data_IF_331498456534
#
_entry.id   IF_331498456534
#
_cell.length_a   1.000
_cell.length_b   1.000
_cell.length_c   1.000
_cell.angle_alpha   90.00
_cell.angle_beta   90.00
_cell.angle_gamma   90.00
#
_symmetry.space_group_name_H-M   'P 1'
#
loop_
_entity.id
_entity.type
_entity.pdbx_description
1 polymer ?
#
# COMPACT_ATOMS: atom_id res chain seq x y z
N UNK A 1 10.74 -18.45 -11.05
CA UNK A 1 11.71 -18.39 -10.03
C UNK A 1 12.94 -17.45 -9.86
N UNK A 2 13.36 -16.93 -9.24
CA UNK A 2 14.18 -15.97 -8.76
C UNK A 2 15.30 -16.14 -7.43
N UNK A 3 16.34 -16.15 -7.18
CA UNK A 3 17.46 -15.79 -6.10
C UNK A 3 16.71 -14.86 -6.11
N UNK A 4 16.28 -15.11 -4.11
CA UNK A 4 15.99 -13.70 -3.53
C UNK A 4 17.26 -12.73 -3.21
N UNK A 5 16.89 -11.39 -2.92
CA UNK A 5 18.11 -10.73 -2.69
C UNK A 5 18.39 -10.46 -1.47
N UNK A 6 17.45 -10.57 0.03
CA UNK A 6 17.41 -10.00 1.42
C UNK A 6 17.48 -11.29 2.17
N UNK A 7 18.80 -12.65 1.98
CA UNK A 7 18.97 -13.18 3.04
C UNK A 7 20.41 -13.67 3.13
N UNK A 8 20.68 -14.33 4.51
CA UNK A 8 21.70 -14.79 5.01
C UNK A 8 21.43 -16.36 4.81
N UNK A 9 22.31 -17.40 4.55
CA UNK A 9 22.84 -18.68 5.01
C UNK A 9 23.23 -18.83 6.03
N UNK A 10 23.08 -19.91 7.12
CA UNK A 10 23.13 -20.27 8.19
C UNK A 10 23.61 -21.52 7.98
N UNK A 11 24.19 -22.27 9.26
CA UNK A 11 24.25 -23.89 9.47
C UNK A 11 23.21 -24.50 8.88
N UNK A 12 23.34 -25.68 8.66
CA UNK A 12 22.78 -26.88 8.51
C UNK A 12 21.40 -26.63 7.06
N UNK A 13 22.00 -26.31 5.91
CA UNK A 13 21.34 -25.74 5.10
C UNK A 13 20.09 -24.56 5.34
N UNK A 14 19.91 -23.82 6.34
CA UNK A 14 19.03 -22.70 6.73
C UNK A 14 19.20 -21.53 6.59
N UNK A 15 18.39 -20.86 6.15
CA UNK A 15 18.57 -19.32 5.61
C UNK A 15 17.41 -18.81 6.44
N UNK A 16 18.02 -17.59 6.77
CA UNK A 16 17.22 -16.22 7.77
C UNK A 16 16.83 -15.12 6.33
N UNK A 17 15.83 -14.56 6.27
CA UNK A 17 15.36 -13.70 5.71
C UNK A 17 15.28 -12.57 5.89
N UNK A 18 15.64 -11.53 5.56
CA UNK A 18 15.42 -9.92 5.91
C UNK A 18 14.89 -8.96 4.68
N UNK A 19 13.71 -9.47 4.33
CA UNK A 19 13.22 -8.64 3.14
C UNK A 19 12.16 -7.67 4.07
N UNK A 20 11.39 -8.70 4.77
CA UNK A 20 10.36 -7.70 5.65
C UNK A 20 10.61 -8.19 7.43
N UNK A 21 9.20 -7.31 7.92
CA UNK A 21 9.83 -7.27 9.02
C UNK A 21 9.83 -8.47 10.12
N UNK A 22 9.50 -9.75 9.49
CA UNK A 22 9.30 -11.06 9.85
C UNK A 22 10.39 -11.64 10.62
N UNK A 23 11.56 -11.46 9.37
CA UNK A 23 12.82 -12.14 9.69
C UNK A 23 12.81 -13.30 10.07
N UNK A 24 12.40 -14.06 8.44
CA UNK A 24 11.54 -15.72 9.02
C UNK A 24 13.15 -16.26 8.57
N UNK A 25 13.27 -17.37 9.54
CA UNK A 25 14.56 -18.59 9.76
C UNK A 25 13.63 -19.47 8.91
N UNK A 26 13.97 -19.83 8.23
CA UNK A 26 13.37 -20.88 6.79
C UNK A 26 14.47 -22.32 6.65
N UNK A 27 13.93 -23.48 7.22
CA UNK A 27 14.68 -24.49 7.07
C UNK A 27 14.69 -25.22 5.31
N UNK A 28 15.54 -26.16 5.12
CA UNK A 28 15.60 -26.76 3.84
C UNK A 28 14.75 -26.97 3.27
N UNK A 29 13.56 -26.71 1.90
CA UNK A 29 12.62 -27.23 1.73
C UNK A 29 11.44 -26.86 2.54
N UNK A 30 11.50 -26.11 3.28
CA UNK A 30 10.39 -24.60 3.84
C UNK A 30 10.45 -23.72 3.28
N UNK A 31 8.89 -22.89 3.74
CA UNK A 31 8.97 -21.90 2.99
C UNK A 31 8.27 -20.59 4.02
N UNK A 32 8.77 -19.35 4.16
CA UNK A 32 8.86 -18.00 4.97
C UNK A 32 7.25 -18.11 4.87
N UNK A 33 7.19 -17.46 5.76
CA UNK A 33 5.52 -16.77 6.24
C UNK A 33 4.02 -16.43 5.02
N UNK A 34 4.91 -15.78 3.90
CA UNK A 34 4.25 -15.33 2.76
C UNK A 34 4.02 -16.53 2.11
N UNK A 35 4.63 -17.64 2.10
CA UNK A 35 4.19 -18.44 1.20
C UNK A 35 4.81 -18.36 0.10
N UNK A 36 5.51 -17.51 -0.63
CA UNK A 36 6.27 -17.74 -2.03
C UNK A 36 7.85 -17.66 -1.88
N UNK A 37 8.08 -17.69 -0.84
CA UNK A 37 10.01 -17.60 -0.82
C UNK A 37 10.30 -19.14 0.32
N UNK A 38 11.44 -19.89 -0.77
CA UNK A 38 11.40 -21.06 -0.20
C UNK A 38 12.71 -21.30 -0.58
N UNK A 39 13.16 -22.09 0.55
CA UNK A 39 14.64 -22.49 0.72
C UNK A 39 14.86 -24.02 0.22
N UNK A 40 15.53 -24.26 -0.89
CA UNK A 40 16.32 -24.70 -1.86
C UNK A 40 17.77 -24.90 -1.73
N UNK A 41 18.04 -25.88 -1.03
CA UNK A 41 19.89 -26.34 -1.15
C UNK A 41 20.60 -25.25 -0.01
N UNK A 42 20.12 -24.61 0.85
CA UNK A 42 20.39 -23.81 1.21
C UNK A 42 20.39 -22.20 0.56
N UNK A 43 19.65 -22.17 -0.50
CA UNK A 43 19.58 -20.78 -1.35
C UNK A 43 18.36 -20.19 -0.80
N UNK A 44 17.56 -19.01 -0.64
CA UNK A 44 16.60 -18.56 -0.97
C UNK A 44 16.15 -18.20 -2.33
N UNK A 45 14.93 -18.89 -2.29
CA UNK A 45 14.10 -17.96 -4.07
C UNK A 45 13.01 -17.90 -4.27
N UNK A 46 12.50 -16.45 -4.43
CA UNK A 46 11.16 -15.88 -4.74
C UNK A 46 10.16 -16.98 -5.80
N UNK A 47 9.57 -17.67 -5.39
CA UNK A 47 8.17 -18.15 -6.38
C UNK A 47 7.70 -17.72 -7.24
N UNK A 48 7.66 -16.93 -7.02
CA UNK A 48 6.28 -15.15 -7.84
C UNK A 48 7.03 -14.93 -8.79
N UNK A 49 8.22 -14.86 -8.64
CA UNK A 49 9.25 -13.89 -9.93
C UNK A 49 8.18 -14.20 -11.28
N UNK A 50 7.67 -13.11 -12.18
CA UNK A 50 6.77 -13.43 -13.51
C UNK A 50 5.67 -13.91 -12.87
N UNK A 51 5.25 -14.75 -12.26
CA UNK A 51 3.96 -14.93 -12.11
C UNK A 51 2.64 -14.22 -11.83
N UNK A 52 2.57 -13.60 -12.69
CA UNK A 52 1.12 -12.49 -12.43
C UNK A 52 0.10 -13.42 -12.25
N UNK A 53 -0.57 -12.78 -10.70
CA UNK A 53 -2.22 -13.65 -10.68
C UNK A 53 -3.04 -12.48 -11.13
N UNK A 54 -3.12 -11.36 -11.04
CA UNK A 54 -3.82 -10.38 -11.73
C UNK A 54 -3.22 -9.04 -12.07
N UNK A 55 -4.10 -8.80 -12.81
CA UNK A 55 -3.72 -6.99 -13.36
C UNK A 55 -4.67 -6.78 -14.26
N UNK A 56 -5.14 -5.27 -14.11
CA UNK A 56 -6.16 -4.52 -14.37
C UNK A 56 -5.52 -2.69 -14.37
N UNK A 57 -6.37 -2.03 -15.16
CA UNK A 57 -5.79 -0.53 -15.59
C UNK A 57 -7.03 0.09 -14.55
N UNK A 58 -6.26 0.47 -13.53
CA UNK A 58 -7.09 0.80 -12.32
C UNK A 58 -7.11 2.63 -12.40
N UNK A 59 -7.91 3.34 -11.86
CA UNK A 59 -7.72 4.77 -11.51
C UNK A 59 -6.47 4.98 -10.33
N UNK A 60 -5.90 6.05 -10.14
CA UNK A 60 -5.01 6.45 -8.79
C UNK A 60 -6.11 6.63 -7.46
N UNK A 61 -7.02 6.81 -8.36
CA UNK A 61 -7.70 7.22 -7.13
C UNK A 61 -8.42 6.10 -6.10
N UNK A 62 -8.46 4.40 -6.87
CA UNK A 62 -8.90 3.20 -6.32
C UNK A 62 -7.65 2.80 -5.70
N UNK A 63 -6.22 3.64 -5.76
CA UNK A 63 -4.71 3.00 -5.19
C UNK A 63 -4.96 3.84 -3.36
N UNK A 64 -5.67 4.12 -2.75
CA UNK A 64 -5.79 5.78 -2.28
C UNK A 64 -5.07 6.97 -2.41
N UNK A 65 -4.39 7.28 -3.47
CA UNK A 65 -3.35 8.36 -3.80
C UNK A 65 -4.08 9.27 -4.44
N UNK A 66 -4.95 9.86 -3.50
CA UNK A 66 -5.44 11.30 -4.25
C UNK A 66 -4.83 12.30 -4.38
N UNK A 67 -3.33 12.60 -3.86
CA UNK A 67 -2.53 13.35 -4.06
C UNK A 67 -1.53 12.80 -4.86
N UNK A 68 -1.38 11.88 -6.19
CA UNK A 68 -0.14 11.39 -6.85
C UNK A 68 -1.05 11.20 -8.39
N UNK A 69 -0.41 11.77 -9.12
CA UNK A 69 -1.21 12.35 -10.46
C UNK A 69 -2.59 11.80 -10.42
N UNK A 70 -3.30 12.70 -9.52
CA UNK A 70 -5.19 12.51 -9.94
C UNK A 70 -5.87 12.69 -11.27
N UNK A 71 -6.58 11.36 -11.36
CA UNK A 71 -7.33 11.35 -12.54
C UNK A 71 -6.48 10.34 -13.33
N UNK A 72 -5.13 9.61 -13.16
CA UNK A 72 -4.12 9.19 -14.20
C UNK A 72 -4.92 7.96 -13.79
N UNK A 73 -3.86 6.77 -14.97
CA UNK A 73 -4.27 5.31 -14.91
C UNK A 73 -3.08 4.67 -14.71
N UNK A 74 -3.76 3.35 -13.48
CA UNK A 74 -2.29 2.64 -13.09
C UNK A 74 -2.42 1.58 -13.83
N UNK A 75 -1.16 0.90 -14.49
CA UNK A 75 -1.53 -0.45 -14.73
C UNK A 75 -1.20 -1.39 -13.46
N UNK A 76 -2.12 -2.01 -12.70
CA UNK A 76 -2.13 -2.70 -11.22
C UNK A 76 -1.79 -3.89 -11.81
N UNK A 77 -0.49 -4.54 -10.78
CA UNK A 77 -0.65 -6.14 -10.76
C UNK A 77 -0.32 -6.57 -9.84
N UNK A 78 -0.33 -8.06 -9.51
CA UNK A 78 -0.13 -9.04 -8.06
C UNK A 78 0.55 -10.21 -8.30
N UNK A 79 0.75 -10.65 -7.77
CA UNK A 79 1.54 -11.94 -7.17
C UNK A 79 1.00 -12.55 -6.45
N UNK A 80 0.21 -14.23 -6.31
CA UNK A 80 -0.01 -14.53 -5.13
C UNK A 80 0.93 -14.84 -3.72
N UNK A 81 0.31 -14.50 -2.67
CA UNK A 81 1.09 -14.94 -1.55
C UNK A 81 0.64 -13.24 -0.16
N UNK A 82 1.19 -13.29 0.68
CA UNK A 82 0.81 -12.20 1.80
C UNK A 82 1.86 -12.24 2.81
N UNK A 83 2.69 -11.73 3.42
CA UNK A 83 3.34 -11.55 4.88
C UNK A 83 2.14 -11.22 5.76
N UNK A 84 1.48 -10.55 5.85
CA UNK A 84 -0.01 -10.92 6.65
C UNK A 84 -1.36 -11.75 6.48
N UNK A 85 -1.73 -12.14 8.10
CA UNK A 85 -3.03 -12.82 7.60
C UNK A 85 -4.36 -11.86 8.00
N UNK A 86 -4.44 -11.08 7.28
CA UNK A 86 -5.65 -10.07 8.10
C UNK A 86 -7.07 -10.89 7.89
N UNK A 87 -7.87 -10.58 8.93
CA UNK A 87 -8.92 -11.36 8.84
C UNK A 87 -10.18 -10.88 8.07
N UNK A 88 -9.79 -9.66 8.07
CA UNK A 88 -10.88 -9.06 6.69
C UNK A 88 -10.61 -8.95 5.23
N UNK A 89 -8.95 -9.75 4.81
CA UNK A 89 -8.58 -9.53 3.67
C UNK A 89 -9.47 -9.31 2.67
N UNK A 90 -9.69 -8.74 1.82
CA UNK A 90 -10.41 -8.15 0.69
C UNK A 90 -10.41 -9.65 -0.77
N UNK A 91 -8.75 -9.54 -0.62
CA UNK A 91 -8.11 -10.31 -1.77
C UNK A 91 -7.48 -11.69 -1.22
N UNK A 92 -7.98 -11.95 -0.26
CA UNK A 92 -7.48 -13.57 0.31
C UNK A 92 -7.75 -14.59 -0.10
N UNK A 93 -8.59 -14.91 -1.37
CA UNK A 93 -8.16 -16.04 -2.57
C UNK A 93 -6.95 -15.53 -2.86
N UNK A 94 -6.44 -14.78 -3.38
CA UNK A 94 -4.94 -14.81 -3.43
C UNK A 94 -3.95 -14.52 -3.16
N UNK A 95 -3.88 -13.64 -2.15
CA UNK A 95 -3.25 -13.30 -0.67
C UNK A 95 -2.84 -14.03 0.51
N UNK A 96 -3.79 -14.97 0.43
CA UNK A 96 -3.72 -16.24 1.77
C UNK A 96 -3.26 -17.40 1.42
N UNK A 97 -3.05 -17.42 -0.46
CA UNK A 97 -2.31 -18.55 -1.09
C UNK A 97 -0.66 -18.74 -1.37
N UNK A 98 0.05 -19.46 -1.59
CA UNK A 98 -0.06 -20.80 -1.68
C UNK A 98 0.33 -21.23 -0.30
N UNK A 99 -0.89 -22.58 0.25
CA UNK A 99 -0.13 -23.03 1.01
C UNK A 99 1.11 -24.08 1.35
N UNK A 100 1.93 -24.00 2.12
CA UNK A 100 2.99 -24.96 2.19
C UNK A 100 2.99 -26.22 1.54
N UNK A 101 4.28 -26.15 0.38
CA UNK A 101 4.47 -27.38 -0.57
C UNK A 101 3.49 -27.26 -2.08
N UNK A 102 2.81 -26.62 -1.63
CA UNK A 102 1.46 -26.09 -3.05
C UNK A 102 2.33 -25.71 -4.50
N UNK A 103 2.44 -25.57 -5.26
CA UNK A 103 2.04 -25.29 -6.49
C UNK A 103 1.83 -23.42 -6.20
N UNK A 104 2.88 -22.69 -6.69
CA UNK A 104 2.84 -21.40 -7.00
C UNK A 104 1.72 -21.34 -8.34
N UNK A 105 0.64 -20.73 -8.28
CA UNK A 105 -0.24 -19.80 -9.68
C UNK A 105 0.41 -18.18 -10.22
N UNK A 106 0.03 -18.76 -11.32
CA UNK A 106 -0.11 -17.26 -12.00
C UNK A 106 0.85 -17.72 -13.42
N UNK A 107 0.32 -16.37 -14.11
CA UNK A 107 0.82 -16.67 -15.96
C UNK A 107 2.34 -15.56 -15.90
N UNK A 108 2.92 -16.37 -17.11
CA UNK A 108 4.15 -15.77 -17.02
C UNK A 108 4.45 -14.76 -17.47
N UNK A 109 4.71 -13.86 -17.10
CA UNK A 109 4.91 -12.19 -17.48
C UNK A 109 6.28 -11.94 -17.26
N UNK A 110 6.69 -11.41 -18.28
CA UNK A 110 8.18 -10.26 -17.96
C UNK A 110 7.84 -9.35 -17.31
N UNK A 111 9.18 -8.53 -16.62
CA UNK A 111 8.76 -7.17 -15.97
C UNK A 111 8.67 -6.22 -17.65
N UNK A 112 9.61 -6.74 -18.76
CA UNK A 112 9.22 -5.78 -19.78
C UNK A 112 7.95 -5.68 -19.89
N UNK A 113 7.57 -7.13 -20.70
CA UNK A 113 5.79 -7.33 -20.90
C UNK A 113 5.30 -6.66 -19.75
N UNK A 114 5.27 -6.01 -18.51
CA UNK A 114 4.71 -5.22 -17.62
C UNK A 114 4.58 -3.69 -18.07
N UNK A 115 5.91 -3.41 -18.52
CA UNK A 115 5.93 -2.00 -18.73
C UNK A 115 5.54 -1.48 -20.15
N UNK A 116 5.63 -2.59 -20.79
CA UNK A 116 5.00 -2.25 -22.39
C UNK A 116 3.54 -2.50 -22.34
N UNK A 117 3.05 -3.50 -21.64
CA UNK A 117 1.51 -3.27 -21.17
C UNK A 117 1.09 -1.26 -20.80
N UNK A 118 1.82 -1.16 -19.54
CA UNK A 118 1.12 -0.01 -18.73
C UNK A 118 1.23 1.18 -20.19
N UNK A 119 2.33 0.83 -20.94
CA UNK A 119 2.18 2.03 -22.37
C UNK A 119 1.61 2.15 -23.16
N UNK A 120 1.56 0.97 -22.91
CA UNK A 120 -0.32 0.65 -24.53
C UNK A 120 -1.52 1.22 -24.10
N UNK A 121 -1.71 0.83 -22.13
CA UNK A 121 -2.73 1.58 -22.00
C UNK A 121 -2.31 3.29 -21.20
N UNK A 122 -1.48 3.59 -21.86
CA UNK A 122 -1.10 5.04 -21.13
C UNK A 122 -1.37 5.21 -20.12
N UNK A 123 -0.97 4.22 -18.92
CA UNK A 123 -0.72 4.51 -17.55
C UNK A 123 0.26 5.54 -17.07
N UNK A 124 -0.02 6.46 -16.31
CA UNK A 124 0.90 7.09 -16.24
C UNK A 124 1.95 6.51 -14.77
N UNK A 125 1.29 5.36 -14.38
CA UNK A 125 2.26 4.55 -13.14
C UNK A 125 1.84 2.91 -13.53
N UNK A 126 2.79 2.24 -13.07
CA UNK A 126 2.06 1.04 -12.22
C UNK A 126 2.23 0.92 -10.78
N UNK A 127 1.14 -0.06 -10.60
CA UNK A 127 0.97 -0.26 -9.28
C UNK A 127 1.11 -1.61 -8.79
N UNK A 128 1.54 -1.65 -7.91
CA UNK A 128 2.14 -3.04 -7.10
C UNK A 128 1.10 -3.37 -6.23
N UNK A 129 -0.09 -3.82 -6.05
CA UNK A 129 -0.78 -3.92 -5.17
C UNK A 129 -1.92 -5.32 -5.03
N UNK A 130 -3.41 -5.19 -4.70
CA UNK A 130 -3.83 -6.78 -4.35
C UNK A 130 -3.51 -7.43 -3.24
N UNK A 131 -2.58 -7.53 -3.47
CA UNK A 131 -1.48 -8.66 -2.60
C UNK A 131 -0.96 -7.64 -1.19
N UNK A 132 0.25 -8.07 -1.64
CA UNK A 132 1.90 -7.12 -1.02
C UNK A 132 2.82 -7.08 -1.55
N UNK A 133 2.88 -6.15 -2.28
CA UNK A 133 4.31 -5.50 -3.36
C UNK A 133 5.62 -6.10 -2.29
N UNK A 134 5.96 -6.43 -1.13
CA UNK A 134 7.12 -6.45 -0.97
C UNK A 134 7.63 -8.13 -1.19
N UNK A 135 6.66 -8.99 -0.84
CA UNK A 135 7.33 -10.63 -1.20
C UNK A 135 7.30 -10.88 -2.64
N UNK A 136 7.25 -10.20 -3.83
CA UNK A 136 7.70 -10.02 -4.86
C UNK A 136 8.45 -9.14 -5.40
N UNK A 137 9.48 -8.93 -4.04
CA UNK A 137 10.74 -7.57 -4.76
C UNK A 137 11.24 -7.77 -5.58
N UNK A 138 11.78 -8.86 -6.14
CA UNK A 138 12.75 -9.11 -6.88
C UNK A 138 11.68 -8.80 -8.94
N UNK A 139 10.53 -9.14 -8.73
CA UNK A 139 9.96 -9.10 -10.04
C UNK A 139 9.33 -7.17 -9.89
N UNK A 140 9.15 -6.78 -9.07
CA UNK A 140 8.32 -5.10 -8.09
C UNK A 140 9.99 -4.33 -9.16
N UNK A 141 11.09 -4.40 -8.49
CA UNK A 141 12.35 -3.74 -8.49
C UNK A 141 12.91 -3.89 -9.62
N UNK A 142 12.46 -4.84 -10.58
CA UNK A 142 13.46 -5.13 -11.89
C UNK A 142 12.04 -4.42 -12.72
N UNK A 143 11.24 -4.44 -12.72
CA UNK A 143 9.75 -3.73 -13.37
C UNK A 143 10.09 -2.33 -13.27
N UNK A 144 10.27 -2.32 -12.06
CA UNK A 144 10.47 -0.63 -11.34
C UNK A 144 11.29 0.46 -12.13
N UNK A 145 12.66 -0.30 -12.23
CA UNK A 145 14.09 0.10 -12.82
C UNK A 145 13.74 -0.03 -14.17
N UNK A 146 12.87 -0.53 -14.96
CA UNK A 146 12.43 -0.71 -16.35
C UNK A 146 11.02 0.53 -16.56
N UNK A 147 10.55 0.90 -15.89
CA UNK A 147 9.26 1.60 -15.82
C UNK A 147 9.88 2.80 -15.42
N UNK A 148 10.81 3.31 -15.18
CA UNK A 148 11.84 4.54 -14.81
C UNK A 148 12.13 4.87 -15.98
N UNK A 149 12.63 3.98 -16.76
CA UNK A 149 13.25 4.73 -18.04
C UNK A 149 12.62 4.62 -18.65
N UNK A 150 11.37 4.55 -19.04
CA UNK A 150 10.31 4.76 -20.08
C UNK A 150 9.43 6.37 -19.40
N UNK A 151 9.84 6.49 -18.40
CA UNK A 151 9.04 7.84 -17.60
C UNK A 151 7.88 7.36 -16.82
N UNK A 152 7.70 6.25 -16.57
CA UNK A 152 6.31 5.62 -16.51
C UNK A 152 6.43 5.32 -14.50
N UNK A 153 5.72 6.33 -13.48
CA UNK A 153 5.91 6.30 -11.77
C UNK A 153 5.41 4.86 -11.62
N UNK A 154 6.19 4.20 -10.58
CA UNK A 154 6.05 3.48 -9.83
C UNK A 154 5.38 3.57 -8.17
N UNK A 155 4.05 3.32 -8.21
CA UNK A 155 3.39 3.19 -6.95
C UNK A 155 3.09 1.92 -6.19
N UNK A 156 3.54 1.62 -4.76
CA UNK A 156 3.04 0.66 -3.67
C UNK A 156 1.86 0.63 -3.12
N UNK A 157 0.80 -0.28 -3.20
CA UNK A 157 -0.16 -0.34 -2.03
C UNK A 157 0.02 -1.39 -0.91
N UNK A 158 0.49 -0.98 0.06
CA UNK A 158 1.01 -1.96 0.90
C UNK A 158 0.66 -2.23 2.15
N UNK A 159 1.07 -2.79 3.20
CA UNK A 159 0.41 -3.41 4.44
C UNK A 159 1.95 -2.49 5.55
N UNK A 160 3.05 -1.79 4.59
CA UNK A 160 4.10 -1.51 5.25
C UNK A 160 5.24 -2.29 6.32
N UNK A 161 5.18 -3.48 5.80
CA UNK A 161 5.80 -4.50 6.61
C UNK A 161 7.52 -4.58 5.80
N UNK A 162 7.66 -3.67 5.22
CA UNK A 162 9.12 -3.81 4.19
C UNK A 162 10.35 -3.37 5.00
N UNK A 163 11.50 -4.23 5.07
CA UNK A 163 12.43 -4.41 5.79
C UNK A 163 13.04 -2.54 5.52
N UNK A 164 14.03 -1.90 6.52
CA UNK A 164 15.14 -0.88 6.14
C UNK A 164 16.07 -1.17 4.88
N UNK A 165 16.28 -2.31 4.66
CA UNK A 165 17.25 -2.35 3.80
C UNK A 165 16.40 -2.65 2.16
N UNK A 166 15.59 -3.36 2.33
CA UNK A 166 14.93 -3.70 0.96
C UNK A 166 14.01 -2.34 0.66
N UNK A 167 13.99 -1.34 1.80
CA UNK A 167 13.00 -0.15 1.45
C UNK A 167 14.01 0.67 0.55
N UNK A 168 14.85 0.71 1.25
CA UNK A 168 16.53 1.73 0.81
C UNK A 168 16.79 1.45 -0.82
N UNK A 169 16.85 -0.41 -0.85
CA UNK A 169 16.68 -0.53 -2.34
C UNK A 169 16.20 -0.16 -3.33
N UNK A 170 14.64 -0.36 -2.71
CA UNK A 170 13.44 -0.11 -3.75
C UNK A 170 13.45 1.61 -3.81
N UNK A 171 13.70 2.30 -2.97
CA UNK A 171 13.38 4.09 -2.93
C UNK A 171 13.95 4.70 -4.07
N UNK A 172 14.99 3.94 -4.63
CA UNK A 172 15.14 5.25 -6.47
C UNK A 172 14.48 5.01 -7.30
N UNK A 173 13.44 3.94 -7.34
CA UNK A 173 12.49 3.60 -7.72
C UNK A 173 10.96 3.86 -7.89
N UNK A 174 11.07 3.89 -6.71
CA UNK A 174 9.50 4.28 -5.86
C UNK A 174 9.00 5.72 -5.80
N UNK A 175 7.69 6.07 -6.81
CA UNK A 175 7.57 7.48 -6.62
C UNK A 175 6.46 7.73 -5.51
N UNK A 176 5.97 6.62 -4.98
CA UNK A 176 4.34 6.95 -3.61
C UNK A 176 4.39 5.42 -3.89
N UNK A 177 3.72 5.17 -2.00
CA UNK A 177 3.22 4.03 -1.60
C UNK A 177 1.86 4.92 -0.69
N UNK A 178 1.02 4.34 -1.18
CA UNK A 178 -0.13 4.13 0.15
C UNK A 178 0.13 2.93 1.21
N UNK A 179 0.11 3.11 2.49
CA UNK A 179 0.61 2.36 3.05
C UNK A 179 -0.90 2.28 4.31
N UNK A 180 -1.40 1.48 4.93
CA UNK A 180 -2.51 0.49 5.58
C UNK A 180 -2.01 0.76 6.75
N UNK A 181 -1.87 1.64 7.85
CA UNK A 181 -1.77 1.96 8.82
C UNK A 181 -3.23 1.46 9.63
N UNK A 182 -3.29 0.08 9.68
CA UNK A 182 -4.75 -0.55 9.84
C UNK A 182 -5.30 -0.30 11.73
N UNK A 183 -4.29 0.27 12.39
CA UNK A 183 -4.69 0.35 14.05
C UNK A 183 -3.73 1.09 14.60
N UNK A 184 -4.04 1.41 15.92
CA UNK A 184 -2.90 1.87 16.91
C UNK A 184 -2.43 1.18 17.61
N UNK A 185 -3.42 -0.23 17.61
CA UNK A 185 -2.92 -0.78 18.71
C UNK A 185 -2.17 -2.72 17.99
N UNK A 186 -1.09 -2.39 18.51
CA UNK A 186 -0.07 -3.52 18.51
C UNK A 186 -1.20 -5.15 18.90
N UNK A 187 -1.99 -5.26 20.00
CA UNK A 187 -3.15 -6.59 20.06
C UNK A 187 -4.03 -6.50 18.51
N UNK A 188 -4.45 -5.70 18.01
CA UNK A 188 -5.23 -5.51 16.64
C UNK A 188 -3.69 -6.14 15.61
N UNK A 189 -2.58 -5.64 15.71
CA UNK A 189 -2.18 -6.30 14.37
C UNK A 189 -1.54 -7.74 14.83
N UNK A 190 -1.32 -8.19 16.01
CA UNK A 190 -1.05 -9.63 16.30
C UNK A 190 -2.35 -10.14 16.22
N UNK A 191 -3.52 -10.07 16.61
CA UNK A 191 -4.97 -10.94 16.25
C UNK A 191 -5.38 -10.78 14.99
N UNK A 192 -5.16 -9.49 14.36
CA UNK A 192 -6.01 -9.67 13.29
C UNK A 192 -5.30 -9.61 12.19
N UNK A 193 -4.09 -9.09 11.83
CA UNK A 193 -3.25 -9.04 10.86
C UNK A 193 -2.23 -10.45 11.14
N UNK A 194 -1.93 -10.65 12.39
CA UNK A 194 -0.70 -11.56 12.04
C UNK A 194 0.92 -11.10 12.37
N UNK A 195 1.03 -9.57 12.70
CA UNK A 195 2.02 -8.75 12.63
C UNK A 195 2.19 -8.07 13.91
N UNK A 196 3.26 -6.88 13.64
CA UNK A 196 3.17 -6.14 14.84
C UNK A 196 3.06 -4.86 14.47
N UNK A 197 2.80 -3.56 15.26
CA UNK A 197 2.30 -2.44 14.81
C UNK A 197 3.81 -1.99 14.47
N UNK A 198 4.57 -1.53 15.83
CA UNK A 198 5.82 -1.18 15.35
C UNK A 198 6.55 -0.71 13.96
N UNK A 199 6.68 -2.22 13.64
CA UNK A 199 7.79 -2.11 12.16
C UNK A 199 6.90 -1.18 11.28
N UNK A 200 5.92 -1.66 10.88
CA UNK A 200 4.57 -0.20 10.12
C UNK A 200 4.90 0.99 10.26
N UNK A 201 4.88 1.55 11.62
CA UNK A 201 5.31 2.77 11.86
C UNK A 201 6.65 3.40 11.54
N UNK A 202 7.65 2.06 11.73
CA UNK A 202 9.18 3.01 11.27
C UNK A 202 8.94 2.76 9.81
N UNK A 203 8.48 1.51 9.03
CA UNK A 203 8.44 2.15 7.85
C UNK A 203 7.44 3.27 7.45
N UNK A 204 6.85 3.95 7.83
CA UNK A 204 6.48 4.87 7.51
C UNK A 204 7.37 6.54 7.15
N UNK A 205 7.66 6.18 8.85
CA UNK A 205 8.69 7.11 9.20
C UNK A 205 9.92 6.93 7.73
N UNK A 206 10.57 6.35 7.54
CA UNK A 206 11.78 5.80 6.52
C UNK A 206 11.39 6.34 5.28
N UNK A 207 10.09 5.62 4.80
CA UNK A 207 9.59 6.46 3.16
C UNK A 207 9.14 7.77 3.44
N UNK A 208 8.98 8.71 4.41
CA UNK A 208 9.23 9.97 4.34
C UNK A 208 10.47 10.49 4.08
N UNK A 209 11.38 9.95 4.97
CA UNK A 209 13.21 10.29 5.19
C UNK A 209 13.70 10.19 3.64
N UNK A 210 13.20 8.78 3.32
CA UNK A 210 13.30 8.60 1.77
C UNK A 210 12.76 9.59 0.83
N UNK A 211 11.92 10.07 1.03
CA UNK A 211 11.64 11.42 0.02
C UNK A 211 10.48 10.70 -0.81
N UNK A 212 9.75 9.81 -0.65
CA UNK A 212 9.02 8.83 -1.21
C UNK A 212 7.40 9.60 -0.85
N UNK A 213 6.67 9.57 -1.44
CA UNK A 213 5.26 10.23 -1.75
C UNK A 213 4.42 9.13 -0.75
N UNK A 214 3.77 9.71 0.69
CA UNK A 214 2.75 8.59 0.75
C UNK A 214 1.93 9.13 1.31
N UNK A 215 0.80 8.16 1.20
CA UNK A 215 -0.70 8.50 1.79
C UNK A 215 -0.81 7.37 2.93
N UNK A 216 -2.11 7.85 4.17
CA UNK A 216 -2.18 6.93 5.23
C UNK A 216 -3.35 6.13 4.74
N UNK A 217 -3.80 4.67 4.83
CA UNK A 217 -5.23 4.28 4.59
C UNK A 217 -5.72 3.36 6.10
N UNK A 218 -6.78 3.44 6.84
CA UNK A 218 -7.15 3.06 7.47
C UNK A 218 -8.98 2.78 7.22
N UNK A 219 -8.83 1.22 7.12
CA UNK A 219 -9.82 0.60 7.08
C UNK A 219 -10.79 0.51 8.02
N UNK A 220 -12.11 1.01 8.91
CA UNK A 220 -12.29 1.30 10.28
C UNK A 220 -13.15 0.39 10.10
N UNK A 221 -13.18 -1.44 11.11
CA UNK A 221 -13.90 -2.41 11.23
C UNK A 221 -14.54 -1.96 12.62
N UNK A 222 -15.98 -2.32 12.46
CA UNK A 222 -17.02 -2.37 13.29
C UNK A 222 -16.27 -3.10 15.15
N UNK A 223 -16.03 -2.93 15.97
CA UNK A 223 -15.76 -2.71 17.22
C UNK A 223 -14.52 -3.47 17.59
N UNK A 224 -13.17 -3.11 16.33
CA UNK A 224 -11.91 -3.79 16.40
C UNK A 224 -11.47 -2.60 16.21
N UNK A 225 -11.02 -1.41 15.43
CA UNK A 225 -10.57 -0.22 14.95
C UNK A 225 -11.34 0.57 15.52
N UNK A 226 -12.49 0.92 15.61
CA UNK A 226 -13.37 2.42 15.89
C UNK A 226 -13.62 3.17 16.60
N UNK A 227 -12.61 2.93 17.40
CA UNK A 227 -12.51 3.98 18.86
C UNK A 227 -12.16 5.16 18.66
N UNK A 228 -12.60 6.04 19.30
CA UNK A 228 -11.84 7.58 19.40
C UNK A 228 -10.66 7.71 19.54
N UNK A 229 -9.95 6.77 20.74
CA UNK A 229 -8.19 6.99 21.42
C UNK A 229 -8.02 5.93 20.13
N UNK A 230 -8.39 4.84 18.84
CA UNK A 230 -7.22 4.69 18.29
C UNK A 230 -7.57 5.65 16.68
N UNK A 231 -8.57 6.70 16.31
CA UNK A 231 -8.23 7.70 15.30
C UNK A 231 -7.26 9.00 15.65
N UNK A 232 -7.71 9.35 17.44
CA UNK A 232 -6.68 10.29 17.96
C UNK A 232 -5.23 10.00 17.64
N UNK A 233 -4.90 8.62 17.91
CA UNK A 233 -3.21 8.25 18.35
C UNK A 233 -3.00 7.76 16.69
N UNK A 234 -3.64 7.70 15.50
CA UNK A 234 -3.34 7.34 14.42
C UNK A 234 -3.27 9.47 13.57
N UNK A 235 -3.87 10.18 14.12
CA UNK A 235 -3.66 11.29 13.33
C UNK A 235 -3.24 12.34 13.86
N UNK A 236 -2.41 11.57 15.02
CA UNK A 236 -1.75 12.63 15.76
C UNK A 236 -0.01 11.88 15.75
N UNK A 237 -0.09 10.80 14.95
CA UNK A 237 1.38 10.52 14.79
C UNK A 237 1.73 10.65 13.13
N UNK A 238 0.23 10.96 12.39
CA UNK A 238 0.54 11.23 10.64
C UNK A 238 0.88 12.70 11.28
N UNK A 239 0.68 13.85 11.99
CA UNK A 239 0.37 14.96 12.14
C UNK A 239 1.78 15.50 12.55
N UNK A 240 2.56 14.31 13.45
CA UNK A 240 3.82 14.44 14.30
C UNK A 240 5.01 14.33 12.78
N UNK A 241 4.50 13.87 12.34
CA UNK A 241 4.92 12.83 10.60
C UNK A 241 5.62 14.20 9.92
N UNK A 242 3.99 14.64 9.27
CA UNK A 242 3.89 15.66 8.04
C UNK A 242 2.15 16.14 8.15
N UNK A 243 1.52 16.97 8.78
CA UNK A 243 0.29 17.30 8.78
C UNK A 243 -0.11 17.34 7.54
N UNK A 244 0.74 17.50 6.04
CA UNK A 244 -0.02 17.10 4.83
C UNK A 244 -0.42 15.80 4.26
N UNK A 245 0.13 15.06 4.84
CA UNK A 245 0.19 13.53 4.78
C UNK A 245 -1.64 13.47 4.30
N UNK A 246 -2.00 12.67 3.42
CA UNK A 246 -3.68 12.18 3.59
C UNK A 246 -3.73 11.53 4.48
N UNK A 247 -4.97 11.22 5.06
CA UNK A 247 -5.27 10.38 5.84
C UNK A 247 -6.41 9.90 5.49
N UNK A 248 -7.01 8.50 4.34
CA UNK A 248 -8.11 7.83 4.02
C UNK A 248 -8.30 6.85 5.47
N UNK A 249 -9.72 7.61 5.70
CA UNK A 249 -10.39 6.81 6.55
C UNK A 249 -11.26 5.47 5.91
N UNK A 250 -11.68 4.45 5.74
CA UNK A 250 -12.49 3.58 4.26
C UNK A 250 -12.89 3.11 5.06
N UNK A 251 -14.58 2.39 4.50
CA UNK A 251 -15.36 1.80 4.95
C UNK A 251 -15.14 0.75 5.04
N UNK A 252 -15.12 -0.51 6.04
CA UNK A 252 -15.34 -1.90 5.63
C UNK A 252 -16.57 -2.41 5.17
N UNK A 253 -16.10 -3.55 4.84
CA UNK A 253 -17.34 -4.51 4.00
C UNK A 253 -17.26 -5.62 4.59
N UNK A 254 -18.67 -7.02 4.99
CA UNK A 254 -17.90 -8.13 5.40
C UNK A 254 -16.87 -8.56 4.48
N UNK A 255 -16.01 -9.52 4.88
CA UNK A 255 -15.15 -10.38 4.23
C UNK A 255 -14.41 -11.15 4.36
N UNK A 256 -14.25 -12.38 4.31
CA UNK A 256 -13.07 -13.28 4.89
C UNK A 256 -13.52 -14.09 5.59
N UNK A 257 -12.98 -13.50 7.24
CA UNK A 257 -12.99 -13.95 8.80
C UNK A 257 -13.94 -13.02 9.59
N UNK A 258 -14.42 -11.91 8.88
CA UNK A 258 -15.03 -10.95 9.48
C UNK A 258 -16.47 -11.36 8.78
N UNK A 259 -17.02 -11.80 8.50
CA UNK A 259 -18.30 -12.33 7.81
C UNK A 259 -19.79 -11.89 8.38
N UNK A 260 -19.52 -11.79 10.00
CA UNK A 260 -20.56 -11.74 10.74
C UNK A 260 -20.53 -10.03 11.45
N UNK A 261 -19.26 -8.97 11.26
CA UNK A 261 -19.24 -7.65 11.58
C UNK A 261 -20.39 -7.13 10.75
N UNK A 262 -20.96 -6.22 10.62
CA UNK A 262 -21.78 -5.09 9.88
C UNK A 262 -20.97 -4.28 8.74
N UNK A 263 -21.02 -3.93 8.01
CA UNK A 263 -20.38 -2.60 7.03
C UNK A 263 -19.84 -1.56 7.94
N UNK A 264 -19.41 -0.49 7.93
CA UNK A 264 -18.75 0.24 9.41
C UNK A 264 -19.67 1.50 8.79
N UNK A 265 -20.96 2.20 9.99
CA UNK A 265 -21.72 3.03 9.87
C UNK A 265 -21.10 4.22 8.95
N UNK A 266 -21.72 5.16 8.28
CA UNK A 266 -20.87 6.36 7.79
C UNK A 266 -20.56 7.17 9.21
N UNK A 267 -21.52 7.27 9.80
CA UNK A 267 -20.97 8.31 11.00
C UNK A 267 -19.44 7.92 11.61
N UNK A 268 -19.02 6.64 11.89
CA UNK A 268 -18.27 6.38 12.20
C UNK A 268 -16.86 7.03 11.29
N UNK A 269 -17.34 6.85 10.25
CA UNK A 269 -15.48 7.52 9.23
C UNK A 269 -16.22 9.27 9.14
N UNK A 270 -17.16 9.65 9.86
CA UNK A 270 -17.35 11.10 9.79
C UNK A 270 -16.96 11.72 11.22
N UNK A 271 -16.75 10.92 12.34
CA UNK A 271 -15.95 11.10 13.23
C UNK A 271 -14.32 11.10 13.16
N UNK A 272 -14.03 9.90 12.64
CA UNK A 272 -12.40 9.69 12.29
C UNK A 272 -12.02 10.82 11.61
N UNK A 273 -13.31 11.25 10.19
CA UNK A 273 -12.94 12.86 9.70
C UNK A 273 -12.64 13.65 10.52
N UNK A 274 -13.61 13.92 11.69
CA UNK A 274 -13.33 15.40 12.24
C UNK A 274 -12.42 14.87 13.17
N UNK A 275 -11.96 14.34 13.83
CA UNK A 275 -10.78 13.90 14.95
C UNK A 275 -9.49 14.32 13.78
N UNK A 276 -9.47 13.78 12.57
CA UNK A 276 -7.94 13.77 12.03
C UNK A 276 -7.69 15.30 11.38
N UNK A 277 -8.83 16.24 11.14
CA UNK A 277 -8.57 17.31 10.98
C UNK A 277 -8.47 18.50 12.32
N UNK A 278 -9.66 17.69 13.28
CA UNK A 278 -9.29 18.45 14.63
C UNK A 278 -7.71 18.74 15.10
N UNK A 279 -6.94 17.49 14.79
CA UNK A 279 -5.78 17.19 14.87
C UNK A 279 -5.13 17.81 14.66
N UNK A 280 -5.39 18.34 13.07
CA UNK A 280 -4.65 19.49 12.48
C UNK A 280 -4.03 19.35 11.40
N UNK A 281 -4.43 17.88 11.07
CA UNK A 281 -4.23 17.00 9.61
C UNK A 281 -5.30 18.18 8.34
N UNK A 282 -4.05 18.17 7.38
CA UNK A 282 -5.09 18.91 6.76
C UNK A 282 -5.84 18.30 5.18
N UNK A 283 -5.34 17.02 5.21
CA UNK A 283 -6.47 16.32 3.88
C UNK A 283 -6.47 15.02 5.22
N UNK A 284 -7.97 14.45 5.13
CA UNK A 284 -8.33 13.27 5.35
C UNK A 284 -9.51 12.72 4.36
N UNK A 285 -9.59 11.72 4.32
CA UNK A 285 -10.54 11.58 3.29
C UNK A 285 -11.05 10.09 3.59
N UNK A 286 -12.95 10.01 3.25
CA UNK A 286 -13.34 9.35 3.78
C UNK A 286 -13.75 8.16 1.82
N UNK A 287 -12.96 6.90 2.17
CA UNK A 287 -13.13 6.01 0.92
C UNK A 287 -14.61 5.11 1.47
N UNK A 288 -14.10 4.57 0.13
CA UNK A 288 -15.93 3.29 0.15
C UNK A 288 -17.06 3.82 0.00
N UNK A 289 -17.56 5.29 0.13
CA UNK A 289 -18.66 5.77 0.06
C UNK A 289 -18.07 7.45 -1.08
N UNK A 290 -18.80 6.78 -2.64
CA UNK A 290 -18.68 7.40 -3.12
C UNK A 290 -20.11 8.69 -3.19
N UNK A 291 -19.25 10.02 -3.43
CA UNK A 291 -19.71 11.16 -3.32
C UNK A 291 -19.93 12.04 -1.90
N UNK A 292 -18.92 11.43 -0.81
CA UNK A 292 -18.83 11.76 0.59
C UNK A 292 -17.30 11.93 0.44
N UNK A 293 -16.99 12.90 1.61
CA UNK A 293 -15.21 13.11 1.38
C UNK A 293 -14.06 12.70 0.78
N UNK A 294 -14.23 12.71 -0.20
CA UNK A 294 -13.42 12.46 -1.16
C UNK A 294 -12.93 13.70 -2.21
N UNK A 295 -13.33 14.83 -1.70
CA UNK A 295 -13.18 15.66 -2.69
C UNK A 295 -11.89 16.78 -1.67
N UNK A 296 -11.07 17.32 -2.60
CA UNK A 296 -9.88 17.90 -2.15
C UNK A 296 -10.35 19.73 -1.97
N UNK A 297 -10.07 19.67 -0.49
CA UNK A 297 -10.50 21.14 -0.47
C UNK A 297 -8.95 21.84 0.08
N UNK A 298 -8.82 23.55 -0.54
CA UNK A 298 -7.38 24.19 0.04
C UNK A 298 -7.68 24.29 1.50
N UNK A 299 -6.05 23.60 2.34
CA UNK A 299 -6.29 24.09 3.51
C UNK A 299 -6.26 25.00 4.32
N UNK A 300 -6.15 26.68 3.60
CA UNK A 300 -5.99 27.90 3.60
C UNK A 300 -7.18 28.53 3.29
N UNK A 301 -7.72 28.43 2.15
CA UNK A 301 -9.46 29.29 1.90
C UNK A 301 -10.12 28.46 1.94
N UNK A 302 -10.25 27.24 1.85
CA UNK A 302 -11.60 26.34 1.96
C UNK A 302 -12.38 26.08 0.50
N UNK A 303 -11.52 26.58 -0.35
CA UNK A 303 -12.33 27.05 -1.39
C UNK A 303 -11.80 25.07 -2.59
N UNK A 304 -13.33 24.78 -3.07
CA UNK A 304 -12.99 23.05 -3.98
C UNK A 304 -11.68 23.25 -4.69
N UNK A 305 -10.70 22.41 -4.79
CA UNK A 305 -9.47 21.97 -5.65
C UNK A 305 -9.66 21.37 -6.21
N UNK A 306 -9.97 19.90 -6.26
CA UNK A 306 -10.30 18.69 -6.76
C UNK A 306 -11.52 17.99 -6.76
N UNK A 307 -12.46 17.96 -7.55
CA UNK A 307 -13.88 17.91 -7.10
C UNK A 307 -14.32 15.74 -7.90
N UNK A 308 -14.43 15.05 -7.31
CA UNK A 308 -14.29 13.66 -7.04
C UNK A 308 -15.52 13.03 -6.99
N UNK A 309 -15.85 12.23 -7.55
CA UNK A 309 -17.38 11.32 -7.12
C UNK A 309 -17.03 9.67 -7.62
N UNK A 310 -16.35 9.30 -6.43
CA UNK A 310 -15.76 7.63 -6.38
C UNK A 310 -14.24 7.83 -7.28
N UNK A 311 -13.81 7.16 -7.93
CA UNK A 311 -12.91 7.22 -8.53
C UNK A 311 -12.64 8.13 -10.01
N UNK A 312 -13.55 8.46 -10.21
CA UNK A 312 -13.85 9.93 -11.23
C UNK A 312 -12.95 11.35 -10.53
N UNK A 313 -12.33 11.62 -11.32
CA UNK A 313 -12.02 13.14 -10.88
C UNK A 313 -12.77 13.89 -11.93
N UNK A 314 -13.72 15.17 -11.61
CA UNK A 314 -14.12 15.60 -12.74
C UNK A 314 -13.85 16.92 -12.52
N UNK A 315 -13.09 17.30 -11.60
CA UNK A 315 -12.45 18.87 -12.14
C UNK A 315 -11.17 18.32 -11.04
N UNK A 316 -9.80 19.22 -11.53
CA UNK A 316 -8.98 19.55 -10.80
C UNK A 316 -7.82 21.19 -11.34
N UNK A 317 -7.82 22.03 -10.17
CA UNK A 317 -7.62 23.33 -10.69
C UNK A 317 -6.42 23.48 -9.64
N UNK A 318 -5.77 22.55 -9.17
CA UNK A 318 -4.10 22.75 -8.84
C UNK A 318 -3.49 22.99 -10.28
N UNK A 319 -2.90 24.10 -9.96
CA UNK A 319 -1.53 24.12 -11.01
C UNK A 319 0.20 25.05 -10.06
N UNK A 320 0.69 24.24 -10.98
CA UNK A 320 2.03 24.21 -9.84
C UNK A 320 2.56 23.86 -9.08
N UNK A 321 1.75 23.17 -8.17
CA UNK A 321 1.27 22.57 -6.97
C UNK A 321 1.22 23.48 -5.70
N UNK A 322 0.05 24.47 -6.63
CA UNK A 322 -0.02 25.59 -5.81
C UNK A 322 -2.13 26.14 -6.06
N UNK A 323 -2.61 26.57 -4.86
CA UNK A 323 -3.90 27.27 -4.94
C UNK A 323 -4.14 28.27 -6.01
N UNK A 324 -5.20 27.88 -6.90
CA UNK A 324 -5.43 29.12 -7.44
C UNK A 324 -6.21 30.38 -6.96
N UNK A 325 -6.74 30.42 -5.88
CA UNK A 325 -7.21 31.03 -5.31
C UNK A 325 -6.65 32.11 -4.32
N UNK A 326 -5.48 31.54 -3.44
CA UNK A 326 -4.67 32.01 -2.54
C UNK A 326 -3.14 31.97 -2.12
N UNK A 327 -2.86 31.57 -3.69
CA UNK A 327 -1.28 30.72 -3.90
C UNK A 327 -0.39 29.99 -2.86
N UNK A 328 -1.46 29.75 -2.26
CA UNK A 328 -0.58 28.35 -0.89
C UNK A 328 -0.27 27.25 -1.99
N UNK A 329 0.89 26.65 -1.30
CA UNK A 329 1.23 25.38 -1.86
C UNK A 329 0.26 24.54 -1.37
N UNK A 330 0.49 23.42 -2.40
CA UNK A 330 -0.52 22.18 -2.06
C UNK A 330 0.45 21.22 -1.79
N UNK A 331 0.72 19.90 -0.80
CA UNK A 331 1.40 18.88 -1.01
C UNK A 331 0.85 17.67 -1.71
N UNK A 332 1.96 17.04 -2.77
CA UNK A 332 0.84 16.25 -3.57
C UNK A 332 2.25 16.38 -4.60
N UNK A 333 2.10 15.31 -5.85
CA UNK A 333 2.63 15.34 -7.02
C UNK A 333 1.69 14.86 -7.77
N UNK A 334 1.74 16.40 -8.59
CA UNK A 334 0.71 16.57 -9.41
C UNK A 334 1.13 16.70 -10.96
N UNK A 335 0.34 16.30 -11.90
CA UNK A 335 0.50 16.40 -13.62
C UNK A 335 1.39 17.61 -14.12
N UNK A 336 2.43 18.01 -14.44
CA UNK A 336 2.59 19.68 -14.90
C UNK A 336 1.98 19.77 -15.89
#
# INVERSE_FOLDING_TARGET
>A
MREAMFYEKLEGKVVHCFLCNHHCRIAEGNRGICGVRENIGGTLYSLVYGKLIASAVDPIEKKPLFHFLPGSRAYSIATVGCNFSCLNCQNYDISQIPKPRKPVVGNEVTPEEIVEAAKSFNCKSIAYTYTEPTIFFEYAYETAKLAKKEGIKNVFVSNGYISEEALKTMAPYLDANNIDLKSFSDDFYRKVCGARLDPVLETIRLHKELGIWIEITTLIIPSLNDSEENFIKIAEFIKNLDECIPWHVTRFHPAYRLIDLPPTPVSILDKARKIGLEAGLKFVYQGNIPGKGENTYCPNCGKLLIERYGYIVKLNKITGSRCPYCGVHISGVWAT
#
